data_IF_013976917720
#
_entry.id   IF_013976917720
#
_cell.length_a   1.000
_cell.length_b   1.000
_cell.length_c   1.000
_cell.angle_alpha   90.00
_cell.angle_beta   90.00
_cell.angle_gamma   90.00
#
_symmetry.space_group_name_H-M   'P 1'
#
loop_
_entity.id
_entity.type
_entity.pdbx_description
1 polymer ?
#
# COMPACT_ATOMS: atom_id res chain seq x y z
N UNK A 1 4.34 10.62 27.83
CA UNK A 1 3.67 9.87 26.80
C UNK A 1 4.96 9.06 25.60
N UNK A 2 4.38 8.07 25.10
CA UNK A 2 5.27 7.63 24.31
C UNK A 2 5.02 8.33 22.99
N UNK A 3 6.41 8.39 22.22
CA UNK A 3 6.01 8.83 21.13
C UNK A 3 6.69 7.79 20.16
N UNK A 4 5.37 7.81 19.51
CA UNK A 4 5.42 6.72 18.42
C UNK A 4 6.37 6.98 17.26
N UNK A 5 6.29 8.38 16.88
CA UNK A 5 7.32 8.30 15.38
C UNK A 5 8.68 7.95 15.53
N UNK A 6 9.18 7.73 17.17
CA UNK A 6 10.48 7.33 17.28
C UNK A 6 10.41 5.22 17.87
N UNK A 7 9.22 4.73 17.17
CA UNK A 7 9.33 3.19 17.49
C UNK A 7 10.38 3.08 16.15
N UNK A 8 11.13 2.38 16.27
CA UNK A 8 11.73 1.63 15.40
C UNK A 8 11.90 0.27 15.52
N UNK A 9 11.52 -0.59 14.97
CA UNK A 9 11.59 -2.19 14.80
C UNK A 9 12.27 -2.59 14.15
N UNK A 10 13.91 -2.57 14.59
CA UNK A 10 15.06 -2.81 14.01
C UNK A 10 15.06 -4.22 13.87
N UNK A 11 15.04 -5.07 15.02
CA UNK A 11 15.06 -6.23 14.44
C UNK A 11 14.35 -6.91 13.50
N UNK A 12 13.16 -7.01 13.79
CA UNK A 12 12.17 -7.84 12.63
C UNK A 12 11.53 -6.97 11.89
N UNK A 13 11.99 -5.56 11.80
CA UNK A 13 11.56 -5.00 10.55
C UNK A 13 10.16 -4.77 10.41
N UNK A 14 9.45 -4.76 11.22
CA UNK A 14 7.81 -5.11 10.72
C UNK A 14 7.23 -4.60 11.55
N UNK A 15 5.93 -3.91 11.79
CA UNK A 15 4.94 -2.59 12.80
C UNK A 15 3.93 -3.72 12.56
N UNK A 16 2.80 -3.89 13.45
CA UNK A 16 1.82 -4.72 13.12
C UNK A 16 0.75 -3.60 13.94
N UNK A 17 -0.57 -3.72 13.38
CA UNK A 17 -1.42 -2.42 13.94
C UNK A 17 -2.77 -3.75 14.43
N UNK A 18 -2.92 -4.16 15.58
CA UNK A 18 -3.80 -4.93 16.24
C UNK A 18 -4.76 -4.10 15.77
N UNK A 19 -6.16 -5.54 15.57
CA UNK A 19 -7.55 -5.62 15.77
C UNK A 19 -8.25 -4.47 16.30
N UNK A 20 -7.67 -3.92 17.43
CA UNK A 20 -8.52 -3.42 18.57
C UNK A 20 -7.74 -1.44 18.14
N UNK A 21 -7.00 -1.79 17.23
CA UNK A 21 -6.90 -0.40 17.32
C UNK A 21 -7.22 0.46 15.70
N UNK A 22 -7.68 1.74 15.84
CA UNK A 22 -8.80 2.37 14.71
C UNK A 22 -7.16 3.68 14.92
N UNK A 23 -6.81 4.06 13.34
CA UNK A 23 -5.67 4.81 13.08
C UNK A 23 -6.39 6.09 11.88
N UNK A 24 -6.77 7.10 12.23
CA UNK A 24 -6.94 8.31 11.17
C UNK A 24 -5.58 8.87 11.32
N UNK A 25 -5.28 9.18 9.59
CA UNK A 25 -4.22 9.55 8.93
C UNK A 25 -3.56 9.12 8.42
N UNK A 26 -2.02 9.35 8.40
CA UNK A 26 -1.12 9.30 7.51
C UNK A 26 -0.39 8.46 8.20
N UNK A 27 0.40 7.21 7.64
CA UNK A 27 1.03 6.19 8.05
C UNK A 27 1.74 5.86 7.18
N UNK A 28 3.61 5.97 7.67
CA UNK A 28 4.64 5.55 6.75
C UNK A 28 5.45 4.53 7.13
N UNK A 29 5.46 3.74 6.60
CA UNK A 29 6.68 3.07 7.36
C UNK A 29 7.87 2.56 6.33
N UNK A 30 8.85 1.82 6.68
CA UNK A 30 9.76 2.02 5.57
C UNK A 30 10.17 0.67 5.89
N UNK A 31 9.62 -0.46 6.37
CA UNK A 31 9.20 -1.97 5.77
C UNK A 31 8.32 -2.42 6.36
N UNK A 32 8.20 -3.61 6.60
CA UNK A 32 6.90 -4.35 6.92
C UNK A 32 5.81 -3.97 7.63
N UNK A 33 4.67 -3.41 7.27
CA UNK A 33 3.26 -3.32 8.04
C UNK A 33 2.36 -4.34 7.89
N UNK A 34 1.67 -4.60 9.42
CA UNK A 34 0.88 -5.80 9.11
C UNK A 34 -0.75 -4.64 9.64
N UNK A 35 -1.54 -4.92 9.57
CA UNK A 35 -2.47 -4.21 9.77
C UNK A 35 -3.74 -5.34 9.95
N UNK A 36 -3.77 -5.51 10.88
CA UNK A 36 -5.25 -6.38 11.46
C UNK A 36 -6.07 -5.62 11.94
N UNK A 37 -6.30 -3.90 12.20
CA UNK A 37 -7.27 -2.91 12.76
C UNK A 37 -7.67 -2.17 11.42
N UNK A 38 -7.97 -0.86 11.76
CA UNK A 38 -8.76 -0.29 10.88
C UNK A 38 -7.50 1.17 10.83
N UNK A 39 -7.34 1.46 9.56
CA UNK A 39 -6.78 2.91 9.09
C UNK A 39 -7.75 3.20 7.79
N UNK A 40 -8.15 4.67 8.01
CA UNK A 40 -8.42 5.53 7.64
C UNK A 40 -7.52 6.67 6.99
N UNK A 41 -7.08 6.53 5.98
CA UNK A 41 -5.97 7.62 5.41
C UNK A 41 -4.72 7.09 4.72
N UNK A 42 -4.05 7.41 3.77
CA UNK A 42 -3.13 7.46 3.43
C UNK A 42 -1.91 6.36 4.00
N UNK A 43 -1.73 5.35 3.37
CA UNK A 43 -0.41 4.64 3.89
C UNK A 43 0.68 4.47 3.05
N UNK A 44 1.75 4.65 3.42
CA UNK A 44 2.64 4.36 2.57
C UNK A 44 3.97 3.14 3.32
N UNK A 45 4.08 1.77 2.80
CA UNK A 45 4.94 0.92 3.39
C UNK A 45 5.33 0.30 2.29
N UNK A 46 7.42 -0.19 2.66
CA UNK A 46 7.29 -0.90 1.91
C UNK A 46 6.83 -2.36 1.47
N UNK A 47 6.11 -3.07 2.55
CA UNK A 47 5.52 -3.87 2.41
C UNK A 47 3.91 -3.86 3.13
N UNK A 48 2.61 -4.31 2.56
CA UNK A 48 1.81 -4.28 3.51
C UNK A 48 0.73 -5.32 3.84
N UNK A 49 0.62 -6.20 4.77
CA UNK A 49 -0.20 -6.96 4.84
C UNK A 49 -1.68 -6.50 5.62
N UNK A 50 -3.04 -6.48 4.79
CA UNK A 50 -4.17 -6.29 5.19
C UNK A 50 -4.18 -7.87 5.70
N UNK A 51 -4.39 -7.68 7.10
CA UNK A 51 -4.99 -9.29 8.01
C UNK A 51 -6.17 -9.33 7.63
N UNK A 52 -6.80 -10.57 8.15
CA UNK A 52 -8.38 -11.00 7.40
C UNK A 52 -9.07 -10.13 8.52
N UNK A 53 -8.85 -9.40 9.84
CA UNK A 53 -9.81 -8.54 10.96
C UNK A 53 -9.09 -7.15 10.04
N UNK A 54 -8.02 -6.93 9.14
CA UNK A 54 -7.82 -5.54 8.85
C UNK A 54 -8.58 -4.60 7.84
N UNK A 55 -8.84 -3.70 8.02
CA UNK A 55 -9.18 -2.60 6.94
C UNK A 55 -8.63 -1.09 6.53
N UNK A 56 -8.71 -0.94 5.47
CA UNK A 56 -7.89 0.17 5.09
C UNK A 56 -8.92 1.34 4.25
N UNK A 57 -8.97 2.00 4.84
CA UNK A 57 -9.79 2.91 3.41
C UNK A 57 -8.72 4.42 3.79
N UNK A 58 -8.50 4.61 2.25
CA UNK A 58 -7.99 5.59 1.85
C UNK A 58 -6.82 5.24 0.21
N UNK A 59 -5.83 5.24 0.59
CA UNK A 59 -4.68 5.07 -0.70
C UNK A 59 -3.41 4.39 0.09
N UNK A 60 -3.03 3.50 -0.78
CA UNK A 60 -1.75 2.64 -0.34
C UNK A 60 -0.79 2.71 -1.69
N UNK A 61 0.47 3.09 -1.41
CA UNK A 61 1.30 2.94 -2.00
C UNK A 61 2.36 1.91 -1.14
N UNK A 62 2.77 0.91 -1.80
CA UNK A 62 3.32 -0.47 -1.17
C UNK A 62 4.29 -0.46 -3.03
N UNK A 63 5.40 -1.58 -2.34
CA UNK A 63 6.36 -2.28 -3.34
C UNK A 63 5.32 -3.40 -3.24
N UNK A 64 5.25 -4.61 -2.36
CA UNK A 64 4.07 -5.71 -2.30
C UNK A 64 3.26 -5.35 -1.44
N UNK A 65 2.10 -5.73 -1.72
CA UNK A 65 0.56 -5.51 -1.37
C UNK A 65 0.13 -7.06 -1.19
N UNK A 66 -0.24 -7.34 -0.17
CA UNK A 66 -0.79 -8.49 0.38
C UNK A 66 -2.56 -8.21 1.41
N UNK A 67 -3.58 -8.32 0.85
CA UNK A 67 -4.37 -7.91 1.32
C UNK A 67 -5.45 -9.44 1.49
N UNK A 68 -5.62 -9.53 2.69
CA UNK A 68 -6.66 -10.71 3.31
C UNK A 68 -7.93 -10.03 4.01
N UNK A 69 -8.11 -8.75 3.99
CA UNK A 69 -9.08 -8.51 4.52
C UNK A 69 -9.58 -7.39 3.76
N UNK A 70 -9.77 -6.03 3.75
CA UNK A 70 -10.94 -5.14 3.30
C UNK A 70 -10.44 -3.68 2.82
N UNK A 71 -10.37 -3.78 1.88
CA UNK A 71 -9.51 -2.51 0.84
C UNK A 71 -10.15 -1.90 0.63
N UNK A 72 -10.21 -0.15 0.62
CA UNK A 72 -11.29 0.27 -0.15
C UNK A 72 -10.89 1.78 -0.74
N UNK A 73 -10.56 1.96 -1.64
CA UNK A 73 -9.67 3.25 -2.37
C UNK A 73 -8.61 3.09 -3.61
N UNK A 74 -7.56 3.72 -3.21
CA UNK A 74 -6.89 3.38 -4.02
C UNK A 74 -5.62 2.96 -3.93
N UNK A 75 -5.21 1.74 -4.86
CA UNK A 75 -3.80 1.43 -4.26
C UNK A 75 -2.96 1.38 -5.60
N UNK A 76 -1.93 1.40 -5.08
CA UNK A 76 -0.54 1.35 -6.49
C UNK A 76 0.30 0.31 -5.78
N UNK A 77 1.01 -0.72 -6.47
CA UNK A 77 2.26 -1.85 -5.23
C UNK A 77 2.89 -2.14 -6.67
N UNK A 78 4.10 -2.43 -6.86
CA UNK A 78 4.60 -3.17 -7.64
C UNK A 78 3.86 -5.16 -7.70
N UNK A 79 3.86 -5.43 -6.74
CA UNK A 79 3.28 -6.46 -6.95
C UNK A 79 2.15 -6.74 -5.78
N UNK A 80 0.57 -7.09 -5.98
CA UNK A 80 -0.09 -7.13 -5.72
C UNK A 80 -0.72 -8.52 -5.01
N UNK A 81 -1.12 -9.18 -4.25
CA UNK A 81 -1.56 -10.61 -4.11
C UNK A 81 -3.04 -10.32 -2.84
N UNK A 82 -4.69 -10.98 -3.57
CA UNK A 82 -5.41 -11.11 -2.95
C UNK A 82 -5.54 -12.56 -2.79
N UNK A 83 -5.79 -12.37 -1.15
CA UNK A 83 -6.10 -13.75 -0.59
C UNK A 83 -7.26 -14.09 -0.72
N UNK A 84 -7.67 -15.52 -0.48
CA UNK A 84 -9.04 -16.01 -0.53
C UNK A 84 -10.21 -15.11 0.16
N UNK A 85 -9.52 -14.35 1.41
CA UNK A 85 -10.52 -13.62 1.99
C UNK A 85 -10.66 -11.89 1.91
N UNK A 86 -10.06 -11.66 0.82
CA UNK A 86 -9.77 -10.55 0.82
C UNK A 86 -10.85 -9.60 -0.07
N UNK A 87 -10.94 -8.30 0.14
CA UNK A 87 -11.69 -7.74 -0.71
C UNK A 87 -11.22 -6.49 -0.92
N UNK A 88 -11.77 -6.01 -2.21
CA UNK A 88 -11.07 -4.82 -2.61
C UNK A 88 -12.21 -3.87 -3.79
N UNK A 89 -12.18 -2.71 -2.92
CA UNK A 89 -13.38 -1.89 -3.75
C UNK A 89 -12.12 -0.40 -4.39
N UNK A 90 -12.75 0.22 -5.64
CA UNK A 90 -11.99 1.03 -6.03
C UNK A 90 -11.01 0.57 -7.46
N UNK A 91 -10.11 1.38 -6.62
CA UNK A 91 -8.59 1.26 -7.98
C UNK A 91 -7.77 1.01 -7.68
N UNK A 92 -7.12 0.04 -8.45
CA UNK A 92 -5.74 -0.40 -8.40
C UNK A 92 -4.72 -0.72 -9.13
N UNK A 93 -3.87 -0.04 -8.89
CA UNK A 93 -2.58 -0.16 -9.92
C UNK A 93 -1.47 -1.23 -9.73
N UNK A 94 -1.23 -2.06 -11.06
CA UNK A 94 0.09 -3.09 -9.80
C UNK A 94 1.28 -2.89 -11.50
N UNK A 95 2.33 -2.89 -10.76
CA UNK A 95 3.25 -2.52 -11.88
C UNK A 95 3.90 -4.26 -12.59
N UNK A 96 3.87 -5.13 -11.83
CA UNK A 96 4.39 -6.25 -12.11
C UNK A 96 3.20 -7.33 -12.17
N UNK A 97 2.97 -7.68 -10.79
CA UNK A 97 2.22 -9.09 -11.03
C UNK A 97 1.30 -8.47 -10.16
N UNK A 98 -0.03 -9.45 -10.47
CA UNK A 98 -1.67 -9.07 -9.62
C UNK A 98 -2.11 -10.38 -9.74
N UNK A 99 -2.32 -10.80 -8.14
CA UNK A 99 -2.55 -12.40 -7.85
C UNK A 99 -3.88 -12.34 -7.35
N UNK A 100 -4.58 -13.29 -7.69
CA UNK A 100 -6.12 -13.38 -6.81
C UNK A 100 -5.88 -14.89 -6.18
N UNK A 101 -6.58 -15.08 -5.52
CA UNK A 101 -7.12 -16.85 -5.15
C UNK A 101 -8.48 -16.96 -4.97
N UNK A 102 -8.99 -18.25 -5.19
CA UNK A 102 -10.61 -17.94 -5.09
C UNK A 102 -11.01 -17.85 -3.70
N UNK A 103 -12.39 -16.97 -3.71
CA UNK A 103 -12.65 -16.88 -2.81
C UNK A 103 -12.31 -14.80 -2.56
N UNK A 104 -11.39 -14.72 -3.33
CA UNK A 104 -11.55 -12.81 -3.24
C UNK A 104 -12.28 -12.80 -4.33
N UNK A 105 -12.82 -11.41 -3.86
CA UNK A 105 -13.76 -10.45 -3.72
C UNK A 105 -13.13 -8.85 -4.41
N UNK A 106 -13.62 -8.71 -5.58
CA UNK A 106 -12.94 -7.88 -6.00
C UNK A 106 -13.84 -6.89 -6.70
N UNK A 107 -14.49 -5.53 -6.29
CA UNK A 107 -15.21 -4.80 -7.45
C UNK A 107 -14.48 -3.58 -7.28
N UNK A 108 -13.39 -3.26 -8.70
CA UNK A 108 -12.39 -2.46 -8.19
C UNK A 108 -12.16 -2.33 -10.22
N UNK A 109 -11.41 -1.36 -10.32
CA UNK A 109 -10.88 -1.14 -11.78
C UNK A 109 -9.16 -1.58 -11.53
N UNK A 110 -8.69 -2.56 -12.48
CA UNK A 110 -7.32 -2.43 -12.09
C UNK A 110 -6.64 -2.51 -13.04
N UNK A 111 -5.58 -1.78 -12.84
CA UNK A 111 -5.04 -1.37 -14.21
C UNK A 111 -3.13 -1.63 -13.93
N UNK A 112 -2.66 -2.15 -15.02
CA UNK A 112 -1.09 -2.51 -15.19
C UNK A 112 -0.68 -1.28 -15.37
N UNK A 113 0.65 -0.60 -14.71
CA UNK A 113 1.38 0.26 -15.40
C UNK A 113 2.32 -0.44 -15.34
N UNK A 114 3.11 0.32 -16.47
CA UNK A 114 5.05 -0.53 -16.62
C UNK A 114 5.78 -0.18 -15.54
N UNK A 115 6.47 -0.74 -15.03
CA UNK A 115 7.54 -0.45 -14.16
C UNK A 115 8.20 1.04 -14.69
N UNK A 116 9.01 1.33 -15.24
CA UNK A 116 8.80 2.99 -15.51
C UNK A 116 8.02 3.44 -14.90
N UNK A 117 6.51 3.65 -15.19
CA UNK A 117 5.87 4.35 -14.47
C UNK A 117 5.93 4.90 -12.85
N UNK A 118 5.79 3.32 -12.39
CA UNK A 118 6.01 3.70 -11.22
C UNK A 118 7.07 3.86 -10.85
N UNK A 119 8.17 3.77 -11.07
CA UNK A 119 9.10 4.33 -11.07
C UNK A 119 9.12 5.90 -11.11
N UNK A 120 9.04 6.36 -11.95
CA UNK A 120 8.61 7.88 -11.71
C UNK A 120 7.83 8.78 -10.97
N UNK A 121 6.45 7.48 -10.75
CA UNK A 121 5.97 8.33 -9.85
C UNK A 121 6.49 8.25 -7.97
N UNK A 122 7.37 7.24 -7.87
CA UNK A 122 8.30 7.62 -6.98
C UNK A 122 8.88 8.71 -6.42
N UNK A 123 9.75 8.75 -7.68
CA UNK A 123 10.77 9.80 -7.80
C UNK A 123 10.45 11.05 -7.83
N UNK A 124 9.11 11.18 -8.58
CA UNK A 124 8.65 12.43 -8.85
C UNK A 124 8.44 13.25 -7.26
N UNK A 125 8.22 11.98 -6.17
CA UNK A 125 7.83 12.24 -4.98
C UNK A 125 8.89 12.81 -3.90
N UNK A 126 10.17 12.07 -4.33
CA UNK A 126 11.51 12.40 -4.16
C UNK A 126 11.90 13.68 -4.68
N UNK A 127 11.98 13.87 -5.15
CA UNK A 127 12.81 14.87 -6.41
C UNK A 127 11.68 16.00 -6.64
N UNK A 128 12.42 17.70 -6.33
CA UNK A 128 11.50 18.35 -6.82
C UNK A 128 11.25 18.44 -7.84
N UNK A 129 10.19 19.03 -8.05
CA UNK A 129 9.33 19.26 -9.73
C UNK A 129 9.90 19.68 -10.57
N UNK A 130 10.99 20.11 -10.43
CA UNK A 130 11.89 20.99 -11.44
C UNK A 130 12.52 19.79 -12.74
N UNK A 131 12.20 18.85 -12.24
CA UNK A 131 13.20 17.58 -12.58
C UNK A 131 11.88 16.66 -13.71
N UNK A 132 10.68 17.89 -13.36
CA UNK A 132 9.86 16.33 -14.33
C UNK A 132 9.73 17.26 -15.13
N UNK A 133 10.09 18.07 -15.66
CA UNK A 133 10.48 18.51 -17.30
C UNK A 133 11.13 17.50 -18.15
N UNK A 134 12.30 16.71 -17.64
CA UNK A 134 13.10 16.26 -17.70
C UNK A 134 12.52 15.26 -18.47
N UNK A 135 11.81 14.63 -17.56
CA UNK A 135 11.54 13.01 -17.53
C UNK A 135 10.55 13.08 -18.84
N UNK A 136 9.89 14.22 -18.68
CA UNK A 136 9.17 14.04 -19.97
C UNK A 136 9.82 13.21 -20.82
N UNK A 137 10.37 13.88 -21.10
CA UNK A 137 11.42 13.37 -22.24
C UNK A 137 11.27 12.63 -22.68
N UNK A 138 11.44 11.99 -21.62
CA UNK A 138 12.15 11.04 -21.83
C UNK A 138 10.65 10.36 -22.76
N UNK A 139 10.79 10.78 -22.91
CA UNK A 139 9.83 10.10 -23.85
C UNK A 139 10.38 10.35 -24.22
#
# INVERSE_FOLDING_TARGET
>A
MFDYKTIKIKDNKRSIISETVIIEGTINSSELLEVAGLIKGPVNAKALIIKETGSIIGSIEAELLIINGFFHGKASATEITIGATGTIKGDIEFGNNFKTENGAKIEAQIKKTNNSELIDKFLFKKKDKKDTTTMTLSD
#
